data_IF_467450726569
#
_entry.id   IF_467450726569
#
_cell.length_a   1.000
_cell.length_b   1.000
_cell.length_c   1.000
_cell.angle_alpha   90.00
_cell.angle_beta   90.00
_cell.angle_gamma   90.00
#
_symmetry.space_group_name_H-M   'P 1'
#
loop_
_entity.id
_entity.type
_entity.pdbx_description
1 polymer ?
#
# COMPACT_ATOMS: atom_id res chain seq x y z
N UNK A 1 18.66 -16.16 -43.40
CA UNK A 1 17.52 -16.17 -42.25
C UNK A 1 17.64 -16.43 -40.97
N UNK A 2 18.08 -17.75 -40.64
CA UNK A 2 18.56 -18.56 -39.23
C UNK A 2 19.07 -17.53 -38.41
N UNK A 3 20.16 -16.18 -39.54
CA UNK A 3 20.94 -15.52 -38.05
C UNK A 3 20.09 -14.03 -37.84
N UNK A 4 19.24 -13.95 -38.50
CA UNK A 4 18.27 -12.97 -37.81
C UNK A 4 17.54 -13.30 -36.90
N UNK A 5 17.04 -14.61 -36.61
CA UNK A 5 16.12 -15.21 -36.07
C UNK A 5 16.63 -15.27 -35.11
N UNK A 6 17.78 -15.92 -34.51
CA UNK A 6 19.08 -15.87 -33.64
C UNK A 6 19.29 -14.93 -32.77
N UNK A 7 19.39 -13.21 -33.59
CA UNK A 7 19.47 -11.77 -33.12
C UNK A 7 18.33 -11.64 -32.19
N UNK A 8 16.86 -11.62 -33.15
CA UNK A 8 15.70 -11.63 -32.35
C UNK A 8 15.58 -12.02 -31.17
N UNK A 9 16.16 -13.61 -31.22
CA UNK A 9 16.08 -14.22 -29.50
C UNK A 9 16.55 -13.77 -28.52
N UNK A 10 17.94 -13.48 -28.87
CA UNK A 10 18.97 -12.45 -27.93
C UNK A 10 18.50 -11.88 -27.33
N UNK A 11 17.58 -10.45 -28.44
CA UNK A 11 17.36 -9.34 -27.97
C UNK A 11 15.90 -9.41 -27.46
N UNK A 12 15.34 -10.24 -27.50
CA UNK A 12 14.09 -10.94 -26.65
C UNK A 12 14.24 -11.16 -25.04
N UNK A 13 15.51 -11.79 -25.07
CA UNK A 13 15.87 -12.64 -23.53
C UNK A 13 16.59 -11.12 -22.71
N UNK A 14 16.59 -10.49 -23.32
CA UNK A 14 16.60 -9.08 -22.73
C UNK A 14 15.80 -8.24 -21.89
N UNK A 15 15.16 -8.38 -23.08
CA UNK A 15 13.57 -6.99 -22.97
C UNK A 15 12.80 -7.50 -22.17
N UNK A 16 12.65 -8.76 -21.91
CA UNK A 16 11.61 -9.36 -21.34
C UNK A 16 11.54 -9.22 -19.51
N UNK A 17 12.79 -9.15 -18.99
CA UNK A 17 12.82 -9.34 -17.73
C UNK A 17 12.60 -7.42 -17.03
N UNK A 18 13.27 -6.84 -18.34
CA UNK A 18 13.41 -5.22 -17.92
C UNK A 18 12.00 -4.59 -17.62
N UNK A 19 11.02 -5.31 -18.39
CA UNK A 19 9.52 -5.52 -18.50
C UNK A 19 9.28 -5.51 -17.50
N UNK A 20 9.45 -6.44 -17.17
CA UNK A 20 8.48 -6.89 -15.30
C UNK A 20 8.78 -6.40 -14.73
N UNK A 21 10.32 -5.46 -13.99
CA UNK A 21 10.33 -4.86 -13.32
C UNK A 21 9.53 -3.65 -13.32
N UNK A 22 9.68 -3.12 -14.58
CA UNK A 22 8.75 -1.90 -14.78
C UNK A 22 7.43 -1.84 -14.36
N UNK A 23 6.47 -2.99 -14.54
CA UNK A 23 5.43 -2.77 -14.46
C UNK A 23 5.28 -3.64 -13.15
N UNK A 24 6.36 -4.53 -12.15
CA UNK A 24 5.83 -4.60 -10.33
C UNK A 24 6.49 -2.78 -9.85
N UNK A 25 7.14 -2.24 -10.38
CA UNK A 25 6.99 -1.00 -9.83
C UNK A 25 6.25 0.15 -9.93
N UNK A 26 5.54 -0.44 -11.40
CA UNK A 26 4.06 0.44 -11.49
C UNK A 26 3.14 0.38 -10.51
N UNK A 27 3.25 -1.38 -10.14
CA UNK A 27 2.12 -2.21 -9.22
C UNK A 27 2.27 -1.47 -7.83
N UNK A 28 3.56 -1.37 -7.51
CA UNK A 28 3.81 -0.97 -6.13
C UNK A 28 3.65 0.72 -5.79
N UNK A 29 4.12 1.42 -6.87
CA UNK A 29 3.57 2.53 -6.44
C UNK A 29 2.33 3.43 -6.95
N UNK A 30 1.54 2.52 -7.77
CA UNK A 30 -0.21 2.55 -7.69
C UNK A 30 -0.92 2.19 -6.23
N UNK A 31 -0.43 1.10 -5.64
CA UNK A 31 -0.79 1.16 -4.21
C UNK A 31 -0.84 2.01 -3.23
N UNK A 32 0.88 2.14 -3.31
CA UNK A 32 1.16 3.44 -2.51
C UNK A 32 0.51 4.70 -2.62
N UNK A 33 0.12 5.08 -4.05
CA UNK A 33 -0.72 6.52 -4.53
C UNK A 33 -2.54 6.15 -4.18
N UNK A 34 -2.92 5.00 -3.76
CA UNK A 34 -4.08 4.45 -3.87
C UNK A 34 -4.46 4.80 -2.26
N UNK A 35 -3.40 4.11 -1.58
CA UNK A 35 -2.86 3.88 0.56
C UNK A 35 -3.26 5.80 0.33
N UNK A 36 -2.45 6.32 0.19
CA UNK A 36 -2.24 7.93 0.26
C UNK A 36 -3.99 8.66 -0.06
N UNK A 37 -4.02 8.20 -0.79
CA UNK A 37 -5.13 8.99 -1.37
C UNK A 37 -6.43 8.56 -0.57
N UNK A 38 -6.80 7.22 -0.30
CA UNK A 38 -7.99 6.54 0.74
C UNK A 38 -7.71 7.22 1.56
N UNK A 39 -6.50 7.57 2.54
CA UNK A 39 -5.88 7.98 3.91
C UNK A 39 -6.71 9.75 4.14
N UNK A 40 -6.39 10.40 3.06
CA UNK A 40 -6.46 11.81 2.58
C UNK A 40 -8.24 11.83 2.61
N UNK A 41 -8.96 11.04 2.12
CA UNK A 41 -10.29 10.70 1.43
C UNK A 41 -10.79 10.53 3.04
N UNK A 42 -10.67 9.56 3.95
CA UNK A 42 -10.81 9.06 4.98
C UNK A 42 -10.68 10.68 6.20
N UNK A 43 -9.82 11.30 6.00
CA UNK A 43 -9.45 11.96 6.65
C UNK A 43 -10.93 13.44 6.51
N UNK A 44 -10.85 13.82 5.19
CA UNK A 44 -12.03 14.05 4.71
C UNK A 44 -13.42 14.61 5.19
N UNK A 45 -13.58 12.35 4.93
CA UNK A 45 -14.97 12.29 5.74
C UNK A 45 -15.89 12.21 7.01
N UNK A 46 -14.36 12.21 7.84
CA UNK A 46 -14.18 11.83 9.39
C UNK A 46 -14.86 13.73 9.56
N UNK A 47 -14.15 14.60 9.36
CA UNK A 47 -14.48 16.06 9.07
C UNK A 47 -15.61 16.28 8.58
N UNK A 48 -16.28 15.79 7.32
CA UNK A 48 -17.49 15.88 6.79
C UNK A 48 -18.66 15.63 7.71
N UNK A 49 -18.54 14.26 8.43
CA UNK A 49 -19.28 13.54 9.20
C UNK A 49 -19.80 14.06 10.40
N UNK A 50 -18.32 14.74 11.19
CA UNK A 50 -18.17 14.87 12.25
C UNK A 50 -18.00 13.50 13.08
N UNK A 51 -17.61 12.30 13.00
CA UNK A 51 -17.47 10.91 13.59
C UNK A 51 -16.06 10.40 13.33
N UNK A 52 -15.76 9.77 14.32
CA UNK A 52 -14.58 9.00 14.18
C UNK A 52 -14.60 8.05 13.19
N UNK A 53 -13.43 7.58 12.21
CA UNK A 53 -13.40 6.43 11.46
C UNK A 53 -11.97 5.55 11.89
N UNK A 54 -12.50 4.66 11.22
CA UNK A 54 -11.40 3.43 11.54
C UNK A 54 -10.80 3.05 9.86
N UNK A 55 -9.74 3.23 9.86
CA UNK A 55 -9.04 2.28 8.77
C UNK A 55 -8.81 1.04 9.32
N UNK A 56 -9.21 0.07 8.72
CA UNK A 56 -8.88 -1.61 8.83
C UNK A 56 -8.31 -2.75 7.78
N UNK A 57 -7.58 -3.32 7.72
CA UNK A 57 -7.24 -4.35 6.97
C UNK A 57 -8.01 -5.38 6.61
N UNK A 58 -8.11 -5.43 5.67
CA UNK A 58 -8.97 -7.05 4.81
C UNK A 58 -7.74 -8.23 5.11
N UNK A 59 -8.73 -9.12 5.41
CA UNK A 59 -7.90 -10.69 5.87
C UNK A 59 -8.12 -11.80 4.74
N UNK A 60 -8.94 -11.62 3.83
CA UNK A 60 -9.32 -12.46 3.05
C UNK A 60 -9.01 -12.32 1.90
N UNK A 61 -7.83 -13.14 1.53
CA UNK A 61 -7.00 -12.94 0.55
C UNK A 61 -5.88 -14.21 0.62
N UNK A 62 -5.70 -14.71 -0.84
CA UNK A 62 -4.76 -16.35 -0.50
C UNK A 62 -3.07 -15.94 -0.57
N UNK A 63 -2.92 -14.79 -0.65
CA UNK A 63 -1.90 -14.69 0.51
C UNK A 63 -1.17 -13.37 1.48
N UNK A 64 -2.26 -13.44 2.02
CA UNK A 64 -2.04 -12.92 3.42
C UNK A 64 -0.90 -13.52 4.47
N UNK A 65 -0.26 -13.23 4.81
CA UNK A 65 0.62 -13.67 6.24
C UNK A 65 -0.22 -13.45 7.66
N UNK A 66 0.10 -13.86 8.89
CA UNK A 66 -0.90 -14.17 9.90
C UNK A 66 -0.98 -13.09 10.78
N UNK A 67 0.35 -12.08 10.74
CA UNK A 67 0.93 -10.92 11.53
C UNK A 67 -0.80 -9.91 11.42
N UNK A 68 -1.19 -9.39 13.10
CA UNK A 68 -1.87 -8.57 12.67
C UNK A 68 -1.40 -6.87 11.92
N UNK A 69 -0.23 -6.72 11.58
CA UNK A 69 0.13 -5.56 10.42
C UNK A 69 0.49 -6.12 9.31
N UNK A 70 -0.16 -7.66 8.90
CA UNK A 70 -0.02 -7.56 7.14
C UNK A 70 -1.52 -7.32 6.71
N UNK A 71 -1.11 -5.91 5.97
CA UNK A 71 -2.11 -5.60 4.93
C UNK A 71 -2.81 -5.77 3.79
N UNK A 72 -1.46 -6.70 2.78
CA UNK A 72 -1.41 -7.49 1.52
C UNK A 72 -2.78 -7.89 1.12
N UNK A 73 -3.86 -7.85 1.91
CA UNK A 73 -5.51 -8.18 1.44
C UNK A 73 -6.54 -7.03 1.05
N UNK A 74 -5.83 -5.55 1.64
CA UNK A 74 -6.38 -4.57 1.13
C UNK A 74 -6.62 -3.79 2.81
N UNK A 75 -8.15 -3.11 2.14
CA UNK A 75 -8.14 -2.23 3.59
C UNK A 75 -9.27 -1.75 3.41
N UNK A 76 -10.11 -1.36 4.48
CA UNK A 76 -11.67 -0.83 4.57
C UNK A 76 -11.66 0.67 5.21
N UNK A 77 -12.46 1.60 5.61
CA UNK A 77 -12.81 2.33 6.31
C UNK A 77 -14.22 1.99 6.84
N UNK A 78 -13.89 2.04 7.98
CA UNK A 78 -15.44 2.12 8.87
C UNK A 78 -15.51 3.20 9.88
N UNK A 79 -16.97 3.18 9.50
CA UNK A 79 -17.29 4.45 10.56
C UNK A 79 -16.76 3.71 12.40
N UNK A 80 -16.80 4.16 12.92
CA UNK A 80 -15.84 3.97 14.63
C UNK A 80 -17.13 3.34 15.64
N UNK A 81 -18.04 4.40 15.45
CA UNK A 81 -19.43 3.74 16.23
C UNK A 81 -20.61 2.63 15.91
N UNK A 82 -20.66 2.39 14.77
CA UNK A 82 -21.47 1.29 14.29
C UNK A 82 -20.94 0.29 13.62
N UNK A 83 -19.50 0.55 13.08
CA UNK A 83 -18.84 -0.33 12.40
C UNK A 83 -19.71 -0.64 10.88
N UNK A 84 -19.96 0.26 10.36
CA UNK A 84 -20.45 0.54 9.04
C UNK A 84 -19.35 0.89 8.27
N UNK A 85 -19.47 -0.51 6.84
CA UNK A 85 -18.17 -0.37 5.95
C UNK A 85 -18.39 1.16 5.04
N UNK A 86 -17.68 1.65 5.18
CA UNK A 86 -17.47 3.37 4.03
C UNK A 86 -17.53 3.05 2.81
N UNK A 87 -16.11 2.28 3.24
CA UNK A 87 -15.71 1.98 1.51
C UNK A 87 -14.20 0.68 1.61
N UNK A 88 -14.06 0.09 0.75
CA UNK A 88 -13.66 -1.13 0.85
C UNK A 88 -12.95 -1.32 -0.21
N UNK A 89 -11.46 -1.31 -0.33
CA UNK A 89 -10.11 -1.21 -1.62
C UNK A 89 -9.35 -2.68 -1.21
N UNK A 90 -9.21 -3.86 -2.13
CA UNK A 90 -9.07 -4.98 -2.00
C UNK A 90 -7.45 -5.02 -3.28
N UNK A 91 -6.95 -5.31 -2.64
CA UNK A 91 -5.67 -5.40 -3.15
C UNK A 91 -5.71 -6.81 -4.12
N UNK A 92 -5.66 -6.71 -5.73
CA UNK A 92 -5.77 -7.67 -6.72
C UNK A 92 -4.39 -8.09 -6.99
N UNK A 93 -3.63 -7.67 -6.85
CA UNK A 93 -1.91 -7.90 -7.24
C UNK A 93 -1.66 -8.53 -5.74
N UNK A 94 -0.36 -9.60 -5.90
CA UNK A 94 0.04 -10.03 -5.03
C UNK A 94 1.59 -9.38 -4.38
N UNK A 95 0.84 -8.06 -4.02
CA UNK A 95 2.33 -7.32 -3.12
C UNK A 95 2.17 -7.94 -1.12
N UNK A 96 3.53 -7.32 -0.82
CA UNK A 96 3.31 -7.05 0.49
C UNK A 96 3.19 -6.14 1.43
N UNK A 97 2.12 -5.67 1.85
CA UNK A 97 2.10 -4.40 2.67
C UNK A 97 2.08 -4.87 4.15
N UNK A 98 3.16 -3.95 4.54
CA UNK A 98 2.86 -4.01 6.22
C UNK A 98 2.97 -2.72 6.92
N UNK A 99 1.87 -2.65 8.01
CA UNK A 99 1.98 -1.50 8.88
C UNK A 99 2.30 -1.51 10.17
N UNK A 100 3.44 -0.87 10.17
CA UNK A 100 4.38 -0.62 11.50
C UNK A 100 3.70 -1.22 12.86
N UNK A 101 2.54 -0.71 13.26
CA UNK A 101 1.21 -1.17 14.06
C UNK A 101 0.28 -1.97 13.69
N UNK A 102 -0.32 -2.19 15.17
CA UNK A 102 -1.61 -3.04 14.57
C UNK A 102 -2.99 -2.51 14.99
N UNK A 103 -3.67 -3.52 13.66
CA UNK A 103 -4.81 -2.72 13.24
C UNK A 103 -5.83 -2.68 14.52
N UNK A 104 -6.90 -1.86 14.77
CA UNK A 104 -6.64 -0.41 13.41
C UNK A 104 -6.10 0.41 13.13
N UNK A 105 -6.04 1.50 12.17
CA UNK A 105 -5.72 2.78 12.36
C UNK A 105 -7.17 3.86 12.85
N UNK A 106 -6.78 4.46 13.63
CA UNK A 106 -8.13 5.67 14.35
C UNK A 106 -7.92 7.09 13.48
N UNK A 107 -9.19 7.09 13.20
CA UNK A 107 -8.93 9.01 12.70
C UNK A 107 -9.79 9.26 13.37
N UNK A 108 -9.53 10.90 13.97
CA UNK A 108 -10.68 11.18 14.12
C UNK A 108 -11.66 11.74 14.19
N UNK A 109 -12.56 12.21 14.62
CA UNK A 109 -13.71 13.43 13.84
C UNK A 109 -13.18 14.70 13.34
N UNK A 110 -12.02 14.91 14.00
CA UNK A 110 -11.29 16.10 13.51
C UNK A 110 -10.54 16.00 12.38
N UNK A 111 -10.12 14.85 12.06
CA UNK A 111 -9.50 14.47 10.86
C UNK A 111 -7.93 13.94 10.84
N UNK A 112 -7.70 13.85 12.46
CA UNK A 112 -6.31 13.20 12.81
C UNK A 112 -6.03 11.95 12.83
N UNK A 113 -5.37 11.66 12.40
CA UNK A 113 -4.56 10.09 12.13
C UNK A 113 -3.97 9.82 13.80
N UNK A 114 -4.64 9.16 14.28
CA UNK A 114 -4.22 8.27 16.26
C UNK A 114 -2.84 7.89 16.14
N UNK A 115 -2.08 8.04 14.98
CA UNK A 115 -0.63 7.45 15.31
C UNK A 115 0.52 8.49 15.32
N UNK A 116 1.51 8.22 16.05
CA UNK A 116 2.34 8.49 16.06
C UNK A 116 3.75 8.19 15.22
N UNK A 117 4.34 8.46 14.10
CA UNK A 117 5.86 8.12 13.58
C UNK A 117 5.46 6.65 12.85
N UNK A 118 4.35 6.38 12.44
CA UNK A 118 4.39 5.12 11.99
C UNK A 118 4.37 5.21 10.37
N UNK A 119 4.87 4.15 9.79
CA UNK A 119 4.81 3.86 8.56
C UNK A 119 4.19 2.63 7.83
N UNK A 120 3.41 2.55 6.35
CA UNK A 120 3.22 1.58 5.90
C UNK A 120 4.52 1.16 4.82
N UNK A 121 4.99 0.16 4.89
CA UNK A 121 6.20 -0.49 3.64
C UNK A 121 5.15 -1.07 2.74
N UNK A 122 5.08 -1.22 1.42
CA UNK A 122 4.54 -1.81 0.21
C UNK A 122 5.94 -2.25 -0.77
N UNK A 123 6.32 -3.89 -0.81
CA UNK A 123 7.22 -3.97 -1.01
C UNK A 123 6.28 -4.88 -2.31
N UNK A 124 7.34 -5.60 -3.65
CA UNK A 124 7.61 -6.65 -4.08
C UNK A 124 8.08 -7.66 -3.26
N UNK A 125 6.37 -9.00 -3.90
CA UNK A 125 6.92 -10.04 -3.09
C UNK A 125 7.95 -11.08 -3.88
N UNK A 126 8.74 -10.57 -5.25
CA UNK A 126 9.62 -10.95 -5.95
C UNK A 126 10.70 -10.01 -5.28
N UNK A 127 11.37 -10.97 -4.88
CA UNK A 127 12.70 -10.45 -4.42
C UNK A 127 13.40 -9.85 -4.67
N UNK A 128 13.68 -10.80 -6.16
CA UNK A 128 14.81 -10.35 -7.06
C UNK A 128 14.83 -8.77 -7.86
N UNK A 129 13.85 -8.88 -7.46
CA UNK A 129 13.52 -6.86 -8.50
C UNK A 129 13.60 -5.72 -6.94
N UNK A 130 13.91 -6.32 -5.65
CA UNK A 130 14.12 -5.27 -4.41
C UNK A 130 13.01 -3.64 -4.61
N UNK A 131 11.96 -3.77 -5.07
CA UNK A 131 11.48 -2.61 -5.02
C UNK A 131 10.19 -2.73 -3.75
N UNK A 132 10.35 -1.77 -2.75
CA UNK A 132 9.90 -0.76 -1.99
C UNK A 132 9.89 0.81 -1.94
N UNK A 133 8.76 0.75 -1.47
CA UNK A 133 7.99 2.10 -0.96
C UNK A 133 7.84 2.16 0.32
N UNK A 134 7.98 3.31 0.90
CA UNK A 134 7.18 3.48 2.45
C UNK A 134 6.20 4.73 2.05
N UNK A 135 5.43 4.75 2.96
CA UNK A 135 4.51 5.61 3.63
C UNK A 135 4.89 6.32 4.75
N UNK A 136 5.50 7.24 5.08
CA UNK A 136 5.77 8.00 6.54
C UNK A 136 4.13 8.48 6.89
N UNK A 137 4.00 8.45 7.97
CA UNK A 137 3.29 9.14 8.74
C UNK A 137 3.67 9.72 9.84
N UNK A 138 4.06 11.69 10.21
CA UNK A 138 4.43 12.35 11.04
C UNK A 138 3.30 12.43 12.13
N UNK A 139 4.24 12.85 13.56
CA UNK A 139 3.52 12.94 14.80
C UNK A 139 2.39 14.00 14.22
N UNK A 140 2.44 14.98 13.09
CA UNK A 140 1.41 16.07 12.45
C UNK A 140 0.55 15.69 11.47
N UNK A 141 0.51 14.43 11.83
CA UNK A 141 -0.30 13.60 10.26
C UNK A 141 -0.50 13.97 9.11
N UNK A 142 0.63 14.38 8.57
CA UNK A 142 1.63 14.97 7.35
C UNK A 142 1.84 13.32 6.86
N UNK A 143 1.26 12.87 5.47
CA UNK A 143 1.55 11.45 4.78
C UNK A 143 2.83 12.22 3.74
N UNK A 144 4.21 11.65 3.86
CA UNK A 144 5.17 11.62 2.61
C UNK A 144 5.56 10.19 2.35
N UNK A 145 6.05 9.82 1.23
CA UNK A 145 6.13 8.51 0.67
C UNK A 145 7.97 8.72 0.34
N UNK A 146 8.27 7.26 0.57
CA UNK A 146 9.82 7.75 0.34
C UNK A 146 10.66 6.51 -0.50
N UNK A 147 11.17 6.39 -1.40
CA UNK A 147 11.64 4.40 -1.62
C UNK A 147 12.15 4.46 -0.84
N UNK A 148 11.96 2.84 -1.29
CA UNK A 148 13.07 1.68 0.07
C UNK A 148 11.94 1.67 1.48
N UNK A 149 12.29 1.16 2.59
CA UNK A 149 11.35 0.62 3.71
C UNK A 149 11.54 1.46 5.12
N UNK A 150 12.56 2.79 5.23
CA UNK A 150 12.58 3.08 6.12
C UNK A 150 12.47 4.80 5.64
N UNK A 151 11.74 5.16 6.84
CA UNK A 151 11.53 6.50 6.89
C UNK A 151 12.53 7.58 7.59
N UNK A 152 13.52 8.41 6.57
CA UNK A 152 14.50 9.51 7.17
C UNK A 152 13.70 10.68 7.25
N UNK A 153 14.52 11.15 8.19
CA UNK A 153 13.63 12.19 8.45
C UNK A 153 14.32 13.61 7.11
#
# INVERSE_FOLDING_TARGET
MLVCLGVLGVMASFAIPSWQRLQERGRVEATRDQLMNDLQTARIRALQRGEALQLTRLRDCTWATSPNTDWSCGWQLVAKADQTVLQSTQQLTPLQITFAKTDPLDISARGDLGTVGDRWVIKSRQAAFNISNVLCLSSAGRLRWQAGDTCSN
#
